data_IF_039074673467
#
_entry.id   IF_039074673467
#
_cell.length_a   1.000
_cell.length_b   1.000
_cell.length_c   1.000
_cell.angle_alpha   90.00
_cell.angle_beta   90.00
_cell.angle_gamma   90.00
#
_symmetry.space_group_name_H-M   'P 1'
#
loop_
_entity.id
_entity.type
_entity.pdbx_description
1 polymer ?
#
# COMPACT_ATOMS: atom_id res chain seq x y z
N UNK A 1 -2.42 6.72 -28.89
CA UNK A 1 -1.94 7.12 -27.16
C UNK A 1 -1.70 5.60 -27.21
N UNK A 2 -0.58 5.27 -26.77
CA UNK A 2 -0.40 3.54 -26.88
C UNK A 2 -1.12 3.01 -25.61
N UNK A 3 -1.86 2.60 -25.55
CA UNK A 3 -2.40 1.44 -24.41
C UNK A 3 -1.04 0.58 -24.08
N UNK A 4 -0.10 0.98 -23.37
CA UNK A 4 0.96 0.04 -22.77
C UNK A 4 -0.49 -1.39 -22.35
N UNK A 5 -0.72 -2.19 -23.06
CA UNK A 5 -1.35 -3.51 -22.00
C UNK A 5 -0.27 -3.70 -21.21
N UNK A 6 -0.20 -2.92 -20.05
CA UNK A 6 0.54 -4.03 -18.46
C UNK A 6 -0.24 -5.30 -18.88
N UNK A 7 0.87 -6.44 -18.65
CA UNK A 7 0.64 -7.73 -18.75
C UNK A 7 -0.47 -8.27 -17.68
N UNK A 8 -1.16 -9.14 -17.71
CA UNK A 8 -2.52 -9.16 -16.56
C UNK A 8 -1.36 -9.40 -15.63
N UNK A 9 -0.64 -10.55 -15.65
CA UNK A 9 0.48 -11.06 -14.39
C UNK A 9 1.10 -9.97 -14.06
N UNK A 10 1.63 -9.03 -14.73
CA UNK A 10 2.04 -7.55 -14.03
C UNK A 10 1.79 -7.32 -12.95
N UNK A 11 0.00 -6.77 -13.34
CA UNK A 11 -0.53 -6.44 -12.59
C UNK A 11 -0.50 -7.09 -11.13
N UNK A 12 -1.20 -8.38 -11.49
CA UNK A 12 -1.44 -9.58 -10.47
C UNK A 12 0.04 -9.37 -9.18
N UNK A 13 1.48 -9.86 -10.11
CA UNK A 13 2.33 -9.64 -9.17
C UNK A 13 2.53 -8.27 -8.31
N UNK A 14 1.79 -6.99 -8.76
CA UNK A 14 1.94 -5.80 -8.67
C UNK A 14 1.48 -5.16 -7.54
N UNK A 15 -0.40 -5.97 -7.67
CA UNK A 15 -1.08 -6.02 -6.69
C UNK A 15 -0.62 -6.66 -5.29
N UNK A 16 0.02 -8.11 -5.43
CA UNK A 16 0.52 -9.13 -4.30
C UNK A 16 1.54 -8.75 -3.88
N UNK A 17 2.68 -7.47 -4.09
CA UNK A 17 3.26 -6.41 -3.41
C UNK A 17 2.94 -5.35 -2.94
N UNK A 18 1.82 -4.87 -3.37
CA UNK A 18 1.47 -3.59 -3.02
C UNK A 18 0.39 -4.79 -1.69
N UNK A 19 0.24 -5.27 -1.35
CA UNK A 19 -0.69 -5.90 -0.54
C UNK A 19 0.68 -6.58 0.71
N UNK A 20 1.49 -7.38 0.56
CA UNK A 20 2.96 -7.09 1.18
C UNK A 20 3.31 -5.97 2.00
N UNK A 21 3.63 -5.02 0.92
CA UNK A 21 3.71 -4.06 1.19
C UNK A 21 2.79 -3.05 2.35
N UNK A 22 1.37 -3.42 1.93
CA UNK A 22 0.72 -2.66 3.03
C UNK A 22 0.20 -3.44 4.21
N UNK A 23 0.87 -5.08 4.21
CA UNK A 23 1.05 -5.70 5.30
C UNK A 23 2.17 -5.04 6.78
N UNK A 24 3.24 -5.09 5.35
CA UNK A 24 4.29 -4.46 6.41
C UNK A 24 4.50 -3.40 6.97
N UNK A 25 3.72 -2.13 6.35
CA UNK A 25 3.56 -0.62 6.81
C UNK A 25 2.98 -1.20 7.93
N UNK A 26 1.44 -1.93 8.07
CA UNK A 26 0.65 -2.35 9.15
C UNK A 26 1.85 -2.53 10.42
N UNK A 27 2.29 -3.42 10.39
CA UNK A 27 3.27 -4.42 10.76
C UNK A 27 4.55 -3.56 11.48
N UNK A 28 4.61 -2.02 10.46
CA UNK A 28 6.05 -1.25 11.22
C UNK A 28 5.12 -0.71 11.98
N UNK A 29 3.52 -0.05 11.69
CA UNK A 29 3.03 0.58 12.34
C UNK A 29 2.82 0.32 13.74
N UNK A 30 2.53 -1.01 14.07
CA UNK A 30 1.95 -1.71 15.00
C UNK A 30 3.69 -1.67 15.34
N UNK A 31 4.05 -2.38 15.43
CA UNK A 31 5.55 -2.77 15.88
C UNK A 31 6.81 -1.62 16.34
N UNK A 32 6.51 -0.39 15.49
CA UNK A 32 7.02 0.87 15.70
C UNK A 32 6.69 1.59 16.72
N UNK A 33 5.23 1.43 17.19
CA UNK A 33 4.90 1.71 18.84
C UNK A 33 5.62 0.91 19.77
N UNK A 34 6.48 -0.08 19.91
CA UNK A 34 7.02 -0.62 20.70
C UNK A 34 8.40 -0.33 20.61
N UNK A 35 8.98 -0.16 19.51
CA UNK A 35 10.56 -0.18 19.27
C UNK A 35 11.13 1.06 19.62
N UNK A 36 9.82 2.44 19.54
CA UNK A 36 10.36 4.05 19.74
C UNK A 36 10.22 4.54 20.86
N UNK A 37 10.82 4.91 21.82
CA UNK A 37 10.49 5.36 23.33
C UNK A 37 10.10 6.20 23.10
N UNK A 38 9.70 7.48 21.83
CA UNK A 38 9.21 8.72 21.83
C UNK A 38 7.39 7.94 21.93
N UNK A 39 6.52 9.20 22.05
CA UNK A 39 4.95 9.13 22.32
C UNK A 39 4.45 9.08 20.83
N UNK A 40 3.38 8.01 20.88
CA UNK A 40 3.01 7.92 19.83
C UNK A 40 2.43 9.50 18.85
N UNK A 41 3.13 9.11 17.68
CA UNK A 41 2.83 10.55 16.71
C UNK A 41 1.60 10.20 16.44
N UNK A 42 0.64 10.60 16.81
CA UNK A 42 -0.64 10.65 15.56
C UNK A 42 -0.58 10.98 14.18
N UNK A 43 -0.08 12.24 13.75
CA UNK A 43 0.35 12.27 12.45
C UNK A 43 1.10 11.29 11.35
N UNK A 44 2.10 10.48 12.22
CA UNK A 44 2.99 9.62 11.45
C UNK A 44 2.01 8.65 11.38
N UNK A 45 1.32 8.24 12.18
CA UNK A 45 -0.03 7.25 12.13
C UNK A 45 -0.87 7.52 10.98
N UNK A 46 -1.42 8.75 11.05
CA UNK A 46 -2.52 8.94 10.28
C UNK A 46 -1.80 9.19 8.69
N UNK A 47 -0.52 9.56 8.53
CA UNK A 47 0.05 9.61 7.51
C UNK A 47 0.57 8.58 6.71
N UNK A 48 0.79 7.01 7.54
CA UNK A 48 0.57 5.55 7.40
C UNK A 48 -0.59 5.21 6.48
N UNK A 49 -1.73 5.25 7.08
CA UNK A 49 -3.32 4.88 7.01
C UNK A 49 -3.44 5.83 5.73
N UNK A 50 -3.21 6.85 5.48
CA UNK A 50 -3.51 7.50 3.98
C UNK A 50 -2.61 7.06 3.13
N UNK A 51 -1.73 6.78 2.99
CA UNK A 51 -0.08 6.12 2.44
C UNK A 51 -0.74 4.61 1.85
N UNK A 52 -1.52 3.81 2.89
CA UNK A 52 -2.03 2.71 2.81
C UNK A 52 -3.90 2.84 1.77
N UNK A 53 -4.32 3.71 2.21
CA UNK A 53 -4.93 4.01 1.47
C UNK A 53 -4.73 4.40 -0.23
N UNK A 54 -3.74 5.23 -0.54
CA UNK A 54 -3.56 5.34 -1.79
C UNK A 54 -2.61 4.37 -2.23
N UNK A 55 -2.21 3.27 -1.80
CA UNK A 55 -2.05 1.83 -2.21
C UNK A 55 -3.11 1.45 -2.70
N UNK A 56 -4.28 1.59 -1.98
CA UNK A 56 -5.19 0.24 -1.85
C UNK A 56 -6.12 1.13 -3.18
N UNK A 57 -6.57 2.09 -2.87
CA UNK A 57 -6.73 2.60 -4.52
C UNK A 57 -6.31 2.87 -5.66
N UNK A 58 -4.74 2.89 -5.77
CA UNK A 58 -4.43 2.70 -6.69
C UNK A 58 -4.09 0.98 -7.40
N UNK A 59 -4.09 0.19 -6.35
CA UNK A 59 -4.49 -1.54 -6.94
C UNK A 59 -5.51 -1.53 -7.47
N UNK A 60 -7.18 -0.80 -6.51
CA UNK A 60 -8.11 -1.06 -7.36
C UNK A 60 -8.59 -0.69 -8.64
N UNK A 61 -7.53 0.91 -9.15
CA UNK A 61 -7.90 1.30 -9.99
C UNK A 61 -7.37 0.33 -10.77
N UNK A 62 -5.95 0.00 -11.03
CA UNK A 62 -5.42 -0.89 -11.73
C UNK A 62 -6.38 -2.46 -12.21
N UNK A 63 -6.81 -2.94 -11.25
CA UNK A 63 -7.78 -3.95 -11.12
C UNK A 63 -8.45 -3.55 -11.96
N UNK A 64 -9.58 -2.65 -11.79
CA UNK A 64 -11.26 -2.34 -12.39
C UNK A 64 -10.43 -1.72 -13.91
N UNK A 65 -9.79 -1.11 -14.40
CA UNK A 65 -8.70 -0.73 -15.62
C UNK A 65 -8.61 -2.20 -16.53
N UNK A 66 -8.92 -3.54 -15.60
CA UNK A 66 -8.88 -5.12 -16.39
C UNK A 66 -9.97 -5.75 -16.82
N UNK A 67 -11.80 -4.88 -16.59
CA UNK A 67 -12.49 -5.67 -16.62
C UNK A 67 -13.07 -4.79 -17.66
#
# INVERSE_FOLDING_TARGET
>A
MARNKISSKFRDKLSEKLMDLGNLTLATLALGQFVTDKKFSWAVFGWGVIFMLLCYLMSYIISSEGK
#
